data_IF_118500389819
#
_entry.id   IF_118500389819
#
_cell.length_a   1.000
_cell.length_b   1.000
_cell.length_c   1.000
_cell.angle_alpha   90.00
_cell.angle_beta   90.00
_cell.angle_gamma   90.00
#
_symmetry.space_group_name_H-M   'P 1'
#
loop_
_entity.id
_entity.type
_entity.pdbx_description
1 polymer ?
#
# COMPACT_ATOMS: atom_id res chain seq x y z
N UNK A 1 13.28 -13.07 -10.17
CA UNK A 1 12.26 -12.82 -9.85
C UNK A 1 11.12 -11.95 -11.27
N UNK A 2 10.68 -12.53 -11.36
CA UNK A 2 9.70 -12.03 -13.10
C UNK A 2 8.52 -10.78 -12.45
N UNK A 3 9.40 -9.74 -12.30
CA UNK A 3 8.61 -8.26 -11.94
C UNK A 3 7.46 -7.98 -12.64
N UNK A 4 7.41 -8.56 -14.02
CA UNK A 4 6.41 -8.15 -14.84
C UNK A 4 4.86 -9.22 -14.87
N UNK A 5 4.99 -10.27 -14.06
CA UNK A 5 4.60 -11.27 -13.62
C UNK A 5 2.92 -10.97 -13.78
N UNK A 6 1.72 -10.85 -14.33
CA UNK A 6 0.27 -10.05 -14.61
C UNK A 6 -0.49 -11.17 -12.96
N UNK A 7 -0.49 -10.62 -11.92
CA UNK A 7 -1.80 -10.97 -11.36
C UNK A 7 -3.03 -10.56 -11.64
N UNK A 8 -3.30 -11.82 -11.42
CA UNK A 8 -5.04 -11.80 -11.73
C UNK A 8 -5.60 -12.00 -10.12
N UNK A 9 -7.21 -10.71 -10.21
CA UNK A 9 -7.61 -11.22 -8.99
C UNK A 9 -9.51 -10.60 -9.19
N UNK A 10 -9.98 -11.68 -8.64
CA UNK A 10 -11.30 -10.78 -9.04
C UNK A 10 -12.11 -9.78 -7.64
N UNK A 11 -12.32 -8.53 -7.74
CA UNK A 11 -13.44 -7.85 -6.83
C UNK A 11 -14.40 -6.94 -7.03
N UNK A 12 -15.41 -7.47 -6.55
CA UNK A 12 -16.36 -7.49 -6.62
C UNK A 12 -17.37 -7.84 -7.77
N UNK A 13 -16.84 -8.98 -8.63
CA UNK A 13 -17.27 -9.58 -10.15
C UNK A 13 -16.37 -9.24 -11.21
N UNK A 14 -15.47 -8.01 -10.71
CA UNK A 14 -14.81 -7.69 -12.22
C UNK A 14 -13.57 -8.42 -11.88
N UNK A 15 -12.80 -8.60 -13.08
CA UNK A 15 -11.73 -9.38 -13.18
C UNK A 15 -10.59 -8.32 -13.03
N UNK A 16 -9.65 -8.42 -12.49
CA UNK A 16 -8.87 -7.40 -12.26
C UNK A 16 -7.67 -7.86 -12.73
N UNK A 17 -6.51 -7.47 -13.16
CA UNK A 17 -5.07 -7.77 -13.37
C UNK A 17 -4.65 -6.44 -13.74
N UNK A 18 -3.51 -6.64 -12.75
CA UNK A 18 -1.91 -5.74 -12.29
C UNK A 18 -1.01 -6.77 -12.35
N UNK A 19 0.22 -5.70 -13.02
CA UNK A 19 1.43 -6.37 -13.22
C UNK A 19 2.05 -6.61 -11.18
N UNK A 20 3.10 -7.56 -11.20
CA UNK A 20 3.61 -7.65 -9.85
C UNK A 20 4.18 -6.18 -9.65
N UNK A 21 4.50 -5.74 -9.87
CA UNK A 21 5.74 -4.23 -9.61
C UNK A 21 4.90 -3.30 -9.41
N UNK A 22 3.53 -3.30 -9.62
CA UNK A 22 2.87 -2.54 -9.65
C UNK A 22 1.72 -2.20 -8.63
N UNK A 23 1.78 -4.13 -7.48
CA UNK A 23 1.34 -4.37 -6.55
C UNK A 23 1.95 -3.75 -5.46
N UNK A 24 3.16 -4.01 -6.05
CA UNK A 24 4.69 -4.25 -4.56
C UNK A 24 4.29 -2.58 -4.34
N UNK A 25 4.64 -1.88 -5.45
CA UNK A 25 5.01 -0.39 -5.65
C UNK A 25 3.70 0.04 -4.12
N UNK A 26 2.50 0.31 -4.65
CA UNK A 26 1.08 0.08 -4.15
C UNK A 26 1.37 -0.27 -2.42
N UNK A 27 1.59 -1.32 -2.21
CA UNK A 27 1.80 -1.85 -1.00
C UNK A 27 3.09 -1.06 0.05
N UNK A 28 4.13 -0.85 -0.63
CA UNK A 28 5.50 0.05 -0.54
C UNK A 28 4.86 1.39 0.14
N UNK A 29 4.37 1.90 -1.45
CA UNK A 29 3.48 2.90 -0.67
C UNK A 29 2.59 3.48 0.06
N UNK A 30 1.50 2.50 0.50
CA UNK A 30 0.40 1.97 1.57
C UNK A 30 1.43 1.90 3.11
N UNK A 31 2.64 1.48 2.87
CA UNK A 31 3.49 0.99 4.31
C UNK A 31 3.99 2.26 4.81
N UNK A 32 4.55 3.26 3.78
CA UNK A 32 4.91 4.35 3.97
C UNK A 32 3.77 5.19 4.66
N UNK A 33 2.94 5.50 3.73
CA UNK A 33 1.79 6.68 3.92
C UNK A 33 1.13 5.98 6.17
N UNK A 34 1.50 4.85 5.72
CA UNK A 34 1.18 4.22 7.30
C UNK A 34 1.41 4.75 8.58
N UNK A 35 3.22 4.36 8.20
CA UNK A 35 4.27 4.70 9.17
C UNK A 35 4.18 6.16 9.03
N UNK A 36 4.45 6.96 8.02
CA UNK A 36 4.30 8.47 8.20
C UNK A 36 2.96 9.01 9.18
N UNK A 37 1.92 8.69 8.78
CA UNK A 37 0.84 9.01 9.64
C UNK A 37 0.47 8.38 11.38
N UNK A 38 1.60 7.23 11.32
CA UNK A 38 1.59 6.96 12.65
C UNK A 38 2.22 7.71 13.42
N UNK A 39 3.64 8.12 12.85
CA UNK A 39 4.67 9.24 13.42
C UNK A 39 4.66 10.32 13.48
N UNK A 40 3.27 10.63 12.26
CA UNK A 40 2.93 12.27 12.81
C UNK A 40 2.08 12.21 13.92
N UNK A 41 1.28 11.52 13.81
CA UNK A 41 -0.21 11.06 14.81
C UNK A 41 0.71 10.67 16.01
N UNK A 42 1.78 10.34 16.73
CA UNK A 42 2.56 10.31 17.72
C UNK A 42 2.95 11.46 18.23
N UNK A 43 3.62 12.08 16.91
CA UNK A 43 4.35 13.80 16.77
C UNK A 43 3.98 14.55 17.23
N UNK A 44 2.23 14.65 16.89
CA UNK A 44 1.05 15.58 16.58
C UNK A 44 -0.19 15.39 17.26
N UNK A 45 -0.50 14.20 17.11
CA UNK A 45 -1.89 13.82 18.41
C UNK A 45 -1.30 13.57 19.64
N UNK A 46 -0.18 13.56 20.02
CA UNK A 46 0.32 13.68 21.24
C UNK A 46 0.35 14.68 21.85
N UNK A 47 -0.96 15.13 22.36
CA UNK A 47 -0.71 16.83 22.37
C UNK A 47 0.19 16.99 23.86
N UNK A 48 0.67 18.24 23.92
CA UNK A 48 1.12 18.55 25.57
C UNK A 48 0.37 17.92 26.12
N UNK A 49 1.02 16.91 26.97
CA UNK A 49 0.97 17.39 28.65
C UNK A 49 2.46 17.68 29.14
#
# INVERSE_FOLDING_TARGET
MNWKKPIRFTVGGEKWEIPLNILILLLVITLILMLGGAWMGFKFGGGKI
#
